data_IF_569801163462
#
_entry.id   IF_569801163462
#
_cell.length_a   1.000
_cell.length_b   1.000
_cell.length_c   1.000
_cell.angle_alpha   90.00
_cell.angle_beta   90.00
_cell.angle_gamma   90.00
#
_symmetry.space_group_name_H-M   'P 1'
#
loop_
_entity.id
_entity.type
_entity.pdbx_description
1 polymer ?
#
# COMPACT_ATOMS: atom_id res chain seq x y z
N UNK A 1 -27.52 -18.68 13.41
CA UNK A 1 -28.26 -19.27 12.47
C UNK A 1 -29.86 -18.96 11.97
N UNK A 2 -30.29 -18.67 13.84
CA UNK A 2 -31.65 -17.93 14.01
C UNK A 2 -31.85 -16.51 13.55
N UNK A 3 -31.13 -15.95 13.49
CA UNK A 3 -30.98 -14.43 13.15
C UNK A 3 -31.11 -14.28 11.50
N UNK A 4 -29.94 -14.92 10.71
CA UNK A 4 -29.99 -15.07 9.61
C UNK A 4 -30.91 -15.57 8.95
N UNK A 5 -32.07 -16.47 9.48
CA UNK A 5 -32.97 -17.42 8.81
C UNK A 5 -34.09 -16.06 9.13
N UNK A 6 -34.33 -15.61 9.99
CA UNK A 6 -35.02 -14.41 10.30
C UNK A 6 -35.23 -13.33 8.99
N UNK A 7 -33.61 -12.38 9.13
CA UNK A 7 -33.62 -11.88 8.36
C UNK A 7 -33.39 -12.17 6.75
N UNK A 8 -33.63 -13.45 6.28
CA UNK A 8 -33.85 -14.01 5.13
C UNK A 8 -35.35 -13.97 4.64
N UNK A 9 -36.30 -14.39 5.98
CA UNK A 9 -37.35 -14.47 5.69
C UNK A 9 -37.88 -12.83 5.54
N UNK A 10 -37.74 -12.12 6.16
CA UNK A 10 -38.05 -10.21 6.00
C UNK A 10 -37.78 -9.99 5.23
N UNK A 11 -36.62 -10.15 4.40
CA UNK A 11 -36.19 -10.11 3.02
C UNK A 11 -37.09 -10.64 1.60
N UNK A 12 -37.63 -11.74 1.98
CA UNK A 12 -38.33 -11.87 0.79
C UNK A 12 -39.97 -11.73 0.80
N UNK A 13 -39.96 -11.22 2.23
CA UNK A 13 -41.61 -10.55 2.65
C UNK A 13 -41.31 -9.35 1.85
N UNK A 14 -40.73 -8.78 1.27
CA UNK A 14 -40.05 -7.16 1.55
C UNK A 14 -40.88 -6.79 0.04
N UNK A 15 -41.84 -5.94 -0.22
CA UNK A 15 -42.70 -5.46 -1.29
C UNK A 15 -41.73 -3.90 -1.55
N UNK A 16 -40.72 -4.29 -2.89
CA UNK A 16 -40.24 -3.64 -3.71
C UNK A 16 -41.28 -2.15 -4.15
N UNK A 17 -42.44 -2.33 -4.28
CA UNK A 17 -43.49 -1.59 -4.69
C UNK A 17 -43.87 -0.05 -3.53
N UNK A 18 -42.53 -0.11 -2.65
CA UNK A 18 -42.96 0.88 -1.58
C UNK A 18 -41.81 1.77 -1.79
N UNK A 19 -40.44 1.63 -2.49
CA UNK A 19 -39.74 2.77 -3.07
C UNK A 19 -38.60 2.52 -2.15
N UNK A 20 -38.62 1.37 -0.98
CA UNK A 20 -37.63 0.92 0.02
C UNK A 20 -36.65 0.56 -0.51
N UNK A 21 -35.49 0.49 -0.61
CA UNK A 21 -34.41 0.09 -0.76
C UNK A 21 -33.25 -0.47 0.36
N UNK A 22 -32.67 -1.72 0.20
CA UNK A 22 -31.76 -2.25 1.59
C UNK A 22 -30.28 -2.10 0.92
N UNK A 23 -29.55 -1.61 1.66
CA UNK A 23 -27.94 -1.41 1.64
C UNK A 23 -27.28 -2.09 2.66
N UNK A 24 -26.06 -2.94 2.48
CA UNK A 24 -25.55 -3.24 3.18
C UNK A 24 -23.86 -3.18 2.64
N UNK A 25 -23.12 -3.23 3.31
CA UNK A 25 -21.50 -3.07 3.48
C UNK A 25 -20.55 -4.23 4.29
N UNK A 26 -20.05 -4.70 3.51
CA UNK A 26 -19.10 -5.69 4.03
C UNK A 26 -17.78 -5.26 3.41
N UNK A 27 -16.39 -5.55 4.47
CA UNK A 27 -14.97 -5.60 4.54
C UNK A 27 -15.04 -6.98 3.75
N UNK A 28 -15.91 -8.32 3.98
CA UNK A 28 -15.51 -9.82 4.21
C UNK A 28 -16.82 -10.27 3.29
N UNK A 29 -16.86 -9.77 1.75
CA UNK A 29 -17.84 -10.88 1.01
C UNK A 29 -17.90 -12.32 0.87
N UNK A 30 -16.77 -13.02 1.19
CA UNK A 30 -16.46 -13.95 1.00
C UNK A 30 -17.04 -14.88 2.34
N UNK A 31 -17.36 -14.25 3.38
CA UNK A 31 -17.85 -14.27 4.45
C UNK A 31 -19.08 -14.41 4.52
N UNK A 32 -20.08 -14.07 3.47
CA UNK A 32 -21.87 -13.53 3.71
C UNK A 32 -22.15 -15.20 2.89
N UNK A 33 -23.36 -15.83 3.60
CA UNK A 33 -24.11 -16.72 3.09
C UNK A 33 -24.48 -16.31 1.70
N UNK A 34 -24.54 -17.23 0.99
CA UNK A 34 -24.79 -17.44 -0.26
C UNK A 34 -26.32 -17.03 -0.67
N UNK A 35 -27.03 -17.26 0.45
CA UNK A 35 -28.42 -17.03 0.13
C UNK A 35 -28.77 -15.79 0.29
N UNK A 36 -28.53 -14.78 1.02
CA UNK A 36 -27.93 -13.51 1.10
C UNK A 36 -27.82 -12.77 -0.36
N UNK A 37 -27.50 -13.81 -1.30
CA UNK A 37 -26.93 -12.86 -2.45
C UNK A 37 -27.98 -13.39 -3.87
N UNK A 38 -28.63 -14.11 -3.34
CA UNK A 38 -29.53 -14.65 -4.35
C UNK A 38 -30.56 -13.70 -5.06
N UNK A 39 -31.10 -13.52 -6.54
CA UNK A 39 -31.98 -12.38 -6.37
C UNK A 39 -32.84 -12.26 -5.91
N UNK A 40 -33.24 -11.20 -6.07
CA UNK A 40 -34.73 -10.67 -4.48
C UNK A 40 -34.02 -10.27 -3.53
N UNK A 41 -32.48 -10.59 -3.35
CA UNK A 41 -32.56 -10.18 -1.59
C UNK A 41 -31.40 -8.86 -2.33
N UNK A 42 -29.95 -9.78 -1.82
CA UNK A 42 -28.56 -8.31 -2.25
C UNK A 42 -27.85 -8.92 -3.80
N UNK A 43 -29.19 -8.52 -4.94
CA UNK A 43 -28.95 -9.37 -5.86
C UNK A 43 -28.19 -8.35 -6.94
N UNK A 44 -27.43 -7.14 -6.04
CA UNK A 44 -26.43 -6.36 -6.62
C UNK A 44 -24.89 -6.20 -5.85
N UNK A 45 -23.92 -6.68 -6.30
CA UNK A 45 -22.72 -5.68 -5.94
C UNK A 45 -22.08 -5.11 -6.40
N UNK A 46 -21.49 -3.84 -5.35
CA UNK A 46 -20.94 -2.37 -6.30
C UNK A 46 -19.72 -2.84 -5.01
N UNK A 47 -18.29 -3.06 -6.21
CA UNK A 47 -17.00 -3.09 -5.43
C UNK A 47 -16.58 -1.94 -4.97
N UNK A 48 -16.16 -1.29 -4.39
CA UNK A 48 -15.76 0.28 -4.14
C UNK A 48 -14.09 -0.39 -4.29
N UNK A 49 -13.33 0.38 -5.12
CA UNK A 49 -12.01 -0.21 -5.15
C UNK A 49 -11.43 1.12 -4.45
N UNK A 50 -9.98 0.91 -4.16
CA UNK A 50 -9.20 2.36 -3.87
C UNK A 50 -9.33 3.47 -5.34
N UNK A 51 -9.04 4.58 -4.66
CA UNK A 51 -8.90 5.68 -6.31
C UNK A 51 -8.03 5.29 -6.52
N UNK A 52 -8.17 5.67 -7.75
CA UNK A 52 -7.20 6.71 -9.00
C UNK A 52 -6.55 7.73 -8.42
N UNK A 53 -5.97 8.32 -8.58
CA UNK A 53 -5.16 9.15 -8.71
C UNK A 53 -6.07 10.55 -8.88
N UNK A 54 -6.76 10.41 -10.11
CA UNK A 54 -7.43 11.80 -9.71
C UNK A 54 -8.84 11.84 -8.29
N UNK A 55 -9.16 10.23 -7.85
CA UNK A 55 -10.14 10.34 -7.10
C UNK A 55 -9.39 10.35 -5.65
N UNK A 56 -8.00 10.56 -5.48
CA UNK A 56 -7.21 10.51 -4.55
C UNK A 56 -7.17 12.33 -4.27
N UNK A 57 -6.38 12.88 -5.77
CA UNK A 57 -6.46 14.29 -5.49
C UNK A 57 -8.26 15.17 -5.13
N UNK A 58 -9.26 14.41 -5.83
CA UNK A 58 -10.58 14.97 -5.25
C UNK A 58 -10.76 15.03 -3.61
N UNK A 59 -10.62 13.64 -3.33
CA UNK A 59 -10.98 13.37 -1.43
C UNK A 59 -9.93 13.75 -1.18
N UNK A 60 -8.81 14.56 -0.95
CA UNK A 60 -7.60 15.43 -0.56
C UNK A 60 -8.30 16.98 -0.26
N UNK A 61 -9.22 17.46 -1.41
CA UNK A 61 -9.51 18.51 -1.75
C UNK A 61 -10.94 18.63 -0.90
N UNK A 62 -11.87 18.06 -0.61
CA UNK A 62 -13.14 17.40 -0.05
C UNK A 62 -12.46 17.88 1.71
N UNK A 63 -11.62 16.61 1.90
CA UNK A 63 -11.18 17.06 3.19
C UNK A 63 -10.51 17.96 3.57
N UNK A 64 -9.72 18.10 3.10
CA UNK A 64 -9.04 19.66 3.02
C UNK A 64 -9.93 21.02 3.34
N UNK A 65 -11.41 20.91 3.02
CA UNK A 65 -12.20 22.40 2.89
C UNK A 65 -12.64 22.11 4.18
N UNK A 66 -11.94 21.86 5.42
CA UNK A 66 -12.34 21.87 6.67
C UNK A 66 -11.10 22.62 7.53
N UNK A 67 -9.93 22.65 6.89
CA UNK A 67 -8.25 23.08 7.21
C UNK A 67 -8.01 24.38 6.73
N UNK A 68 -7.25 25.39 7.06
CA UNK A 68 -6.78 26.26 6.36
C UNK A 68 -5.52 25.88 5.91
N UNK A 69 -5.74 26.04 4.77
CA UNK A 69 -4.07 25.93 3.62
C UNK A 69 -3.70 26.67 3.62
N UNK A 70 -2.26 27.09 2.98
CA UNK A 70 -1.25 27.98 2.16
C UNK A 70 -1.75 27.85 1.02
N UNK A 71 -1.42 29.14 0.39
CA UNK A 71 -1.83 29.26 -1.31
C UNK A 71 -1.21 28.31 -2.29
N UNK A 72 -0.53 27.80 -1.80
CA UNK A 72 0.60 26.98 -3.08
C UNK A 72 0.21 25.34 -2.41
N UNK A 73 -0.67 24.99 -2.41
CA UNK A 73 -0.59 23.12 -2.13
C UNK A 73 -1.03 22.90 -3.24
N UNK A 74 -0.11 21.76 -3.69
CA UNK A 74 -0.03 20.85 -4.62
C UNK A 74 -0.64 20.00 -4.54
N UNK A 75 -2.21 19.56 -4.71
CA UNK A 75 -2.98 18.16 -4.31
C UNK A 75 -2.21 17.04 -5.43
N UNK A 76 -1.85 17.32 -6.71
CA UNK A 76 -1.68 16.44 -7.37
C UNK A 76 -0.14 15.62 -7.25
N UNK A 77 0.33 16.60 -6.97
CA UNK A 77 1.82 15.91 -6.23
C UNK A 77 1.99 15.14 -4.53
N UNK A 78 0.81 15.38 -3.80
CA UNK A 78 0.22 14.55 -2.51
C UNK A 78 -0.42 13.58 -3.39
N UNK A 79 -1.30 13.28 -4.16
CA UNK A 79 -2.10 12.44 -4.65
C UNK A 79 -1.41 10.80 -5.01
N UNK A 80 -0.05 11.54 -5.75
CA UNK A 80 0.70 10.80 -6.56
C UNK A 80 1.84 10.55 -5.25
N UNK A 81 2.49 10.82 -4.61
CA UNK A 81 3.11 10.52 -3.35
C UNK A 81 2.06 9.27 -2.42
N UNK A 82 0.53 9.79 -2.51
CA UNK A 82 0.01 8.73 -1.96
C UNK A 82 -0.52 7.77 -2.73
N UNK A 83 0.13 7.33 -3.24
CA UNK A 83 -0.72 5.96 -4.22
C UNK A 83 -1.07 5.09 -3.81
N UNK A 84 -2.14 4.48 -3.88
CA UNK A 84 -2.60 3.02 -3.10
C UNK A 84 -3.31 3.61 -1.76
N UNK A 85 -3.21 4.68 -1.12
CA UNK A 85 -3.54 4.79 0.09
C UNK A 85 -5.48 4.43 -0.30
N UNK A 86 -6.41 4.63 0.71
CA UNK A 86 -7.80 4.23 0.95
C UNK A 86 -8.41 6.14 1.19
N UNK A 87 -9.54 6.27 1.17
CA UNK A 87 -10.65 7.21 1.34
C UNK A 87 -10.23 7.78 2.66
N UNK A 88 -10.36 6.59 3.36
CA UNK A 88 -10.20 6.67 5.23
C UNK A 88 -8.04 7.27 5.43
N UNK A 89 -7.33 6.70 4.65
CA UNK A 89 -6.51 7.20 5.24
C UNK A 89 -5.88 8.68 4.39
N UNK A 90 -6.02 9.02 3.51
CA UNK A 90 -6.22 10.30 2.86
C UNK A 90 -6.87 11.32 3.78
N UNK A 91 -8.11 11.30 4.46
CA UNK A 91 -8.53 11.85 5.31
C UNK A 91 -7.63 12.03 6.25
N UNK A 92 -6.98 11.53 7.03
CA UNK A 92 -6.30 10.67 8.45
C UNK A 92 -5.12 11.77 7.49
N UNK A 93 -4.43 11.68 6.60
CA UNK A 93 -3.26 12.57 5.96
C UNK A 93 -3.63 13.68 6.41
N UNK A 94 -4.53 14.22 5.35
CA UNK A 94 -5.74 15.60 5.48
C UNK A 94 -5.15 16.25 7.36
N UNK A 95 -5.72 15.07 8.74
CA UNK A 95 -5.93 15.83 9.82
C UNK A 95 -4.80 16.06 10.41
N UNK A 96 -3.76 14.89 10.20
CA UNK A 96 -2.52 14.60 10.70
C UNK A 96 -1.58 16.10 10.23
N UNK A 97 -1.52 16.06 8.85
CA UNK A 97 -1.17 17.78 8.64
C UNK A 97 -1.70 18.80 9.40
N UNK A 98 -2.64 18.51 9.58
CA UNK A 98 -3.84 19.89 10.42
C UNK A 98 -2.80 20.13 11.96
N UNK A 99 -2.84 18.66 12.44
CA UNK A 99 -2.17 18.71 13.54
C UNK A 99 -1.04 18.65 14.23
N UNK A 100 -0.27 18.71 12.43
CA UNK A 100 1.47 19.30 12.83
C UNK A 100 1.16 20.23 12.77
N UNK A 101 0.20 21.37 11.94
CA UNK A 101 0.63 22.39 11.85
C UNK A 101 0.34 23.18 13.16
N UNK A 102 -0.61 22.84 14.18
CA UNK A 102 -1.42 23.24 15.48
C UNK A 102 -0.20 23.38 16.34
N UNK A 103 0.96 22.39 16.55
CA UNK A 103 1.87 21.58 17.36
C UNK A 103 3.02 22.59 17.09
N UNK A 104 3.16 23.15 15.83
CA UNK A 104 4.58 24.12 15.40
C UNK A 104 3.50 25.57 15.64
N UNK A 105 2.46 26.06 16.34
CA UNK A 105 1.80 27.19 16.25
C UNK A 105 1.48 27.88 15.05
N UNK A 106 1.33 27.04 14.22
CA UNK A 106 0.75 28.00 12.85
C UNK A 106 -0.78 27.53 12.57
N UNK A 107 -1.08 28.73 12.06
CA UNK A 107 -2.98 28.76 11.24
C UNK A 107 -3.08 28.12 10.06
N UNK A 108 -2.50 27.44 9.60
CA UNK A 108 -2.57 27.01 7.92
C UNK A 108 -1.65 25.90 7.92
N UNK A 109 -1.91 25.02 7.09
CA UNK A 109 -1.66 23.55 6.71
C UNK A 109 -0.99 23.79 5.72
N UNK A 110 0.61 23.57 5.27
CA UNK A 110 1.39 23.78 4.07
C UNK A 110 1.78 22.44 3.48
N UNK A 111 2.13 22.46 2.27
CA UNK A 111 2.81 21.20 1.36
C UNK A 111 3.32 20.62 2.43
N UNK A 112 4.48 21.06 3.12
CA UNK A 112 5.43 19.99 3.86
C UNK A 112 4.86 18.94 5.18
N UNK A 113 3.66 19.61 5.53
CA UNK A 113 3.25 19.24 6.45
C UNK A 113 2.08 18.34 5.69
N UNK A 114 1.15 18.35 4.35
CA UNK A 114 1.06 17.12 4.09
C UNK A 114 1.58 15.82 3.49
N UNK A 115 3.15 16.34 3.43
CA UNK A 115 4.32 15.22 2.67
C UNK A 115 4.65 14.26 3.45
N UNK A 116 4.78 15.52 5.21
CA UNK A 116 5.35 14.64 6.39
C UNK A 116 3.97 13.71 6.69
N UNK A 117 2.81 13.95 6.77
CA UNK A 117 1.58 13.73 6.96
C UNK A 117 1.59 12.13 6.27
N UNK A 118 1.69 12.02 5.04
CA UNK A 118 1.71 10.87 4.10
C UNK A 118 3.16 9.79 4.97
N UNK A 119 4.07 10.14 5.12
CA UNK A 119 5.14 9.73 5.88
C UNK A 119 4.39 8.92 6.78
N UNK A 120 3.77 9.75 7.94
CA UNK A 120 3.28 9.65 9.41
C UNK A 120 2.05 8.31 9.34
N UNK A 121 1.37 8.48 8.00
CA UNK A 121 0.31 7.48 7.63
C UNK A 121 0.81 6.23 7.51
N UNK A 122 1.62 6.05 6.30
CA UNK A 122 2.26 5.36 5.36
C UNK A 122 3.42 4.43 6.54
N UNK A 123 4.05 5.23 6.90
CA UNK A 123 5.72 4.55 7.40
C UNK A 123 5.18 4.92 9.27
N UNK A 124 4.52 5.31 9.97
CA UNK A 124 4.22 5.54 11.28
C UNK A 124 5.22 6.95 11.74
N UNK A 125 4.70 7.13 12.52
CA UNK A 125 5.41 8.30 13.47
C UNK A 125 6.53 8.23 13.58
N UNK A 126 7.86 9.33 13.50
CA UNK A 126 9.45 9.38 13.91
C UNK A 126 9.31 9.19 15.65
N UNK A 127 9.97 8.15 15.42
CA UNK A 127 10.36 8.00 17.10
C UNK A 127 11.18 8.67 18.01
N UNK A 128 10.86 9.39 18.58
CA UNK A 128 11.90 9.99 19.17
C UNK A 128 12.94 9.67 20.42
N UNK A 129 12.36 8.27 20.94
CA UNK A 129 13.24 7.92 21.71
C UNK A 129 14.15 7.10 21.38
N UNK A 130 14.45 6.50 20.25
CA UNK A 130 15.58 5.72 19.64
C UNK A 130 16.60 6.04 19.13
N UNK A 131 17.54 6.13 19.89
CA UNK A 131 18.95 6.66 19.25
C UNK A 131 19.73 5.64 18.90
N UNK A 132 19.45 5.51 17.23
CA UNK A 132 20.79 4.48 16.92
C UNK A 132 22.33 5.00 16.82
N UNK A 133 22.88 3.64 17.24
CA UNK A 133 24.66 4.50 17.12
C UNK A 133 25.20 5.31 16.18
N UNK A 134 26.25 5.92 16.21
CA UNK A 134 26.89 6.25 15.25
C UNK A 134 27.10 5.07 13.67
N UNK A 135 27.47 4.01 14.31
CA UNK A 135 27.66 2.82 13.59
C UNK A 135 26.22 2.52 13.05
N UNK A 136 25.41 2.30 13.88
CA UNK A 136 23.69 1.84 12.91
C UNK A 136 23.41 3.02 11.87
N UNK A 137 23.69 4.33 12.77
CA UNK A 137 23.34 4.86 11.39
C UNK A 137 24.02 4.93 10.61
N UNK A 138 25.25 4.65 10.07
CA UNK A 138 26.12 4.48 9.23
C UNK A 138 25.50 3.55 8.57
N UNK A 139 24.91 1.71 8.89
CA UNK A 139 24.90 0.97 8.30
C UNK A 139 23.33 1.49 7.84
N UNK A 140 22.65 2.02 8.31
CA UNK A 140 20.93 2.45 7.58
C UNK A 140 21.19 3.57 6.68
N UNK A 141 22.43 4.13 6.32
CA UNK A 141 22.72 5.51 5.43
C UNK A 141 22.94 4.77 4.38
N UNK A 142 23.86 3.78 4.11
CA UNK A 142 24.58 2.89 3.28
C UNK A 142 23.48 1.82 2.66
N UNK A 143 22.76 1.28 3.29
CA UNK A 143 21.44 0.76 3.15
C UNK A 143 20.24 1.37 2.04
N UNK A 144 19.67 2.36 2.98
CA UNK A 144 19.28 3.26 1.78
C UNK A 144 19.67 3.75 0.68
N UNK A 145 20.92 4.47 0.77
CA UNK A 145 21.49 5.04 -0.32
C UNK A 145 22.13 3.51 -1.38
N UNK A 146 21.86 2.41 -0.98
CA UNK A 146 21.96 1.35 -2.14
C UNK A 146 20.72 0.86 -2.93
N UNK A 147 19.60 1.01 -1.92
CA UNK A 147 18.11 0.73 -2.76
C UNK A 147 18.30 2.28 -3.64
N UNK A 148 18.39 3.12 -3.33
CA UNK A 148 18.29 4.95 -4.16
C UNK A 148 19.17 4.42 -5.11
N UNK A 149 20.48 4.11 -5.22
CA UNK A 149 21.29 3.96 -5.93
C UNK A 149 21.18 3.06 -7.76
N UNK A 150 20.41 1.91 -6.74
CA UNK A 150 20.22 0.66 -7.56
C UNK A 150 18.82 1.50 -8.32
N UNK A 151 18.17 2.15 -7.82
CA UNK A 151 16.68 2.41 -8.50
C UNK A 151 17.49 3.42 -9.33
N UNK A 152 17.88 4.53 -9.27
CA UNK A 152 18.39 5.55 -10.30
C UNK A 152 19.20 5.02 -11.11
N UNK A 153 19.77 3.86 -11.30
CA UNK A 153 20.66 3.17 -12.53
C UNK A 153 19.89 2.52 -13.20
N UNK A 154 18.51 1.98 -12.76
CA UNK A 154 17.57 1.41 -13.64
C UNK A 154 17.03 1.96 -14.21
N UNK A 155 16.31 1.67 -15.78
CA UNK A 155 16.01 2.27 -16.72
C UNK A 155 14.48 2.43 -16.67
N UNK A 156 13.54 1.24 -16.40
CA UNK A 156 12.23 1.15 -15.93
C UNK A 156 12.13 0.84 -14.49
N UNK A 157 12.79 2.36 -13.45
CA UNK A 157 12.32 2.43 -11.92
C UNK A 157 11.94 3.65 -12.15
N UNK A 158 11.01 3.78 -11.14
CA UNK A 158 10.35 4.87 -10.25
C UNK A 158 11.35 5.89 -9.67
N UNK A 159 11.70 7.11 -9.65
CA UNK A 159 12.15 7.99 -9.67
C UNK A 159 12.34 8.35 -7.79
N UNK A 160 13.47 8.03 -7.41
CA UNK A 160 13.91 8.31 -6.21
C UNK A 160 13.25 9.92 -5.49
N UNK A 161 12.64 9.44 -4.79
CA UNK A 161 11.86 10.96 -4.13
C UNK A 161 12.51 11.63 -3.29
N UNK A 162 12.52 10.56 -2.15
CA UNK A 162 12.85 10.82 -0.85
C UNK A 162 13.86 9.71 -0.11
N UNK A 163 14.74 9.67 0.57
CA UNK A 163 15.84 8.75 1.30
C UNK A 163 15.64 9.50 2.87
N UNK A 164 15.45 8.67 3.51
CA UNK A 164 15.84 9.10 5.42
C UNK A 164 16.05 7.85 5.84
N UNK A 165 16.73 8.06 6.94
CA UNK A 165 17.29 7.18 8.37
C UNK A 165 16.76 7.84 9.50
N UNK A 166 15.46 7.89 9.47
CA UNK A 166 15.06 8.57 10.67
C UNK A 166 13.80 7.36 11.02
N UNK A 167 14.10 6.88 12.39
CA UNK A 167 13.40 5.72 12.60
C UNK A 167 12.02 6.02 12.71
N UNK A 168 10.97 5.05 12.16
CA UNK A 168 9.39 5.16 12.39
C UNK A 168 8.90 3.81 13.41
N UNK A 169 7.68 4.70 13.51
CA UNK A 169 7.38 3.37 14.52
C UNK A 169 6.74 1.91 13.88
N UNK A 170 6.70 2.07 12.43
CA UNK A 170 6.63 0.61 11.67
C UNK A 170 7.84 -0.04 12.03
N UNK A 171 8.19 0.53 12.70
CA UNK A 171 10.21 -0.57 12.87
C UNK A 171 11.03 0.20 11.78
N UNK A 172 10.56 0.73 11.02
CA UNK A 172 11.91 0.96 9.66
C UNK A 172 12.57 1.87 10.54
N UNK A 173 14.35 1.59 10.45
CA UNK A 173 15.04 2.16 10.90
C UNK A 173 15.34 3.24 9.54
N UNK A 174 15.18 3.27 8.45
CA UNK A 174 14.96 4.12 7.32
C UNK A 174 13.97 3.89 6.18
N UNK A 175 14.09 4.53 5.22
CA UNK A 175 13.48 4.08 4.33
C UNK A 175 14.07 5.14 2.73
N UNK A 176 13.46 4.35 1.88
CA UNK A 176 13.72 5.05 0.18
C UNK A 176 12.51 5.03 -0.28
N UNK A 177 11.92 6.13 -0.47
CA UNK A 177 10.19 6.62 -1.20
C UNK A 177 10.80 6.80 -2.43
N UNK A 178 10.16 5.73 -3.71
CA UNK A 178 9.67 5.90 -4.81
C UNK A 178 8.40 6.10 -5.54
N UNK A 179 8.28 7.30 -6.62
CA UNK A 179 7.16 7.63 -6.55
C UNK A 179 6.78 7.52 -8.23
N UNK A 180 5.96 6.84 -8.65
CA UNK A 180 5.84 6.56 -10.19
C UNK A 180 5.57 8.11 -10.51
N UNK A 181 6.00 8.51 -12.03
CA UNK A 181 5.20 9.76 -12.21
C UNK A 181 4.36 9.38 -12.87
N UNK A 182 3.32 8.34 -13.60
CA UNK A 182 1.92 7.63 -13.49
C UNK A 182 1.48 6.20 -13.28
N UNK A 183 0.57 6.53 -13.21
CA UNK A 183 -0.21 4.67 -12.42
C UNK A 183 -0.14 4.11 -13.63
N UNK A 184 0.14 2.38 -13.62
CA UNK A 184 0.37 1.57 -14.11
C UNK A 184 -0.10 0.22 -13.73
N UNK A 185 -1.19 -0.05 -14.28
CA UNK A 185 -1.80 -1.17 -14.16
C UNK A 185 -0.90 -3.00 -14.54
N UNK A 186 0.13 -2.30 -15.51
CA UNK A 186 0.85 -3.43 -15.78
C UNK A 186 2.10 -3.40 -15.76
N UNK A 187 2.91 -4.41 -15.20
CA UNK A 187 3.86 -4.69 -15.00
C UNK A 187 4.81 -5.73 -15.64
N UNK A 188 5.91 -4.81 -16.47
CA UNK A 188 6.67 -6.43 -17.36
C UNK A 188 7.77 -7.21 -16.68
N UNK A 189 8.28 -8.15 -17.16
CA UNK A 189 9.18 -9.25 -16.29
C UNK A 189 10.38 -8.33 -15.81
N UNK A 190 10.81 -7.29 -16.66
CA UNK A 190 11.79 -6.91 -16.46
C UNK A 190 11.86 -5.48 -15.67
N UNK A 191 10.71 -4.92 -15.47
CA UNK A 191 10.26 -4.09 -14.38
C UNK A 191 10.09 -4.79 -13.11
N UNK A 192 9.49 -6.50 -12.96
CA UNK A 192 9.75 -7.19 -11.67
C UNK A 192 11.09 -7.24 -11.49
N UNK A 193 11.87 -8.08 -12.08
CA UNK A 193 13.64 -8.24 -11.73
C UNK A 193 14.33 -6.97 -11.28
N UNK A 194 13.66 -5.62 -12.01
CA UNK A 194 14.02 -4.20 -11.75
C UNK A 194 13.83 -3.92 -10.29
N UNK A 195 12.39 -4.01 -9.70
CA UNK A 195 11.95 -3.67 -8.23
C UNK A 195 12.81 -5.13 -7.71
N UNK A 196 13.01 -6.00 -8.07
CA UNK A 196 13.78 -6.97 -7.37
C UNK A 196 14.74 -6.35 -6.86
N UNK A 197 15.76 -6.33 -7.56
CA UNK A 197 17.36 -5.39 -7.66
C UNK A 197 17.03 -4.31 -6.37
N UNK A 198 16.06 -3.67 -7.37
CA UNK A 198 16.20 -2.20 -6.30
C UNK A 198 16.30 -2.77 -4.52
N UNK A 199 14.91 -4.19 -3.92
CA UNK A 199 14.71 -4.55 -2.97
C UNK A 199 15.90 -5.11 -2.47
N UNK A 200 16.83 -5.71 -3.11
CA UNK A 200 17.94 -6.05 -2.41
C UNK A 200 19.38 -5.75 -2.49
N UNK A 201 19.10 -3.97 -3.02
CA UNK A 201 20.39 -3.22 -2.70
C UNK A 201 20.68 -2.68 -2.03
N UNK A 202 20.22 -2.30 -0.66
CA UNK A 202 20.60 -2.30 0.67
C UNK A 202 21.46 -3.31 1.07
N UNK A 203 20.61 -4.23 0.92
CA UNK A 203 21.70 -5.85 1.55
C UNK A 203 23.28 -5.84 0.83
N UNK A 204 23.05 -5.70 -0.49
CA UNK A 204 24.67 -5.41 -1.16
C UNK A 204 25.66 -4.48 -0.89
N UNK A 205 24.53 -3.44 -0.26
CA UNK A 205 25.36 -2.22 -0.39
C UNK A 205 26.24 -2.43 1.19
N UNK A 206 25.44 -3.17 2.85
CA UNK A 206 26.17 -3.93 3.27
C UNK A 206 27.11 -4.20 3.19
N UNK A 207 26.80 -5.69 2.29
CA UNK A 207 28.03 -6.52 2.40
C UNK A 207 29.29 -5.98 1.48
N UNK A 208 29.37 -4.87 0.64
CA UNK A 208 29.86 -4.34 0.20
C UNK A 208 31.03 -3.93 0.75
N UNK A 209 30.19 -2.83 1.40
CA UNK A 209 31.14 -1.55 2.63
C UNK A 209 31.52 -2.29 3.87
N UNK A 210 30.61 -2.79 4.58
CA UNK A 210 30.88 -3.15 5.63
C UNK A 210 31.53 -5.01 6.03
N UNK A 211 31.59 -5.79 5.07
CA UNK A 211 31.96 -6.93 4.33
C UNK A 211 30.80 -8.19 6.38
N UNK A 212 29.67 -7.04 6.10
CA UNK A 212 28.49 -7.73 7.18
C UNK A 212 27.58 -7.74 6.58
N UNK A 213 26.50 -8.31 7.44
CA UNK A 213 25.15 -7.88 7.03
C UNK A 213 24.25 -8.33 8.02
N UNK A 214 23.34 -7.35 7.94
CA UNK A 214 22.60 -7.14 9.34
C UNK A 214 20.87 -7.31 9.03
N UNK A 215 19.95 -7.36 10.05
CA UNK A 215 18.61 -7.48 10.05
C UNK A 215 17.62 -6.74 9.61
N UNK A 216 17.94 -5.98 8.84
CA UNK A 216 17.61 -5.10 8.56
C UNK A 216 17.15 -4.96 7.52
N UNK A 217 17.33 -5.64 6.76
CA UNK A 217 16.94 -6.26 5.28
C UNK A 217 16.38 -6.89 5.21
N UNK A 218 15.26 -7.38 6.08
CA UNK A 218 14.15 -8.93 6.59
C UNK A 218 13.17 -8.32 5.46
N UNK A 219 12.26 -6.98 5.91
CA UNK A 219 10.96 -6.62 4.95
C UNK A 219 11.87 -6.71 3.34
N UNK A 220 12.75 -6.30 3.08
CA UNK A 220 12.86 -6.23 1.60
C UNK A 220 13.26 -7.82 1.10
N UNK A 221 13.88 -8.50 1.72
CA UNK A 221 14.03 -9.86 1.55
C UNK A 221 12.76 -10.48 1.06
N UNK A 222 11.88 -10.56 1.68
CA UNK A 222 10.50 -11.03 2.07
C UNK A 222 9.44 -10.16 0.91
N UNK A 223 9.42 -9.12 0.76
CA UNK A 223 8.83 -8.14 -0.45
C UNK A 223 9.91 -8.63 -2.28
N UNK A 224 10.97 -8.79 -1.95
CA UNK A 224 11.72 -9.35 -3.16
C UNK A 224 11.05 -11.19 -3.66
N UNK A 225 10.87 -11.52 -2.15
CA UNK A 225 10.99 -13.37 -2.24
C UNK A 225 9.34 -13.58 -2.90
N UNK A 226 8.19 -12.27 -2.70
CA UNK A 226 6.69 -12.59 -2.90
C UNK A 226 6.61 -12.27 -4.16
N UNK A 227 7.40 -11.20 -4.65
CA UNK A 227 7.62 -10.81 -5.88
C UNK A 227 8.29 -11.79 -7.23
N UNK A 228 9.30 -12.20 -6.54
CA UNK A 228 10.12 -14.13 -7.19
C UNK A 228 9.11 -14.91 -7.60
N UNK A 229 8.45 -15.14 -6.52
CA UNK A 229 7.11 -16.29 -6.87
C UNK A 229 6.29 -15.96 -7.33
N UNK A 230 5.91 -14.92 -7.31
CA UNK A 230 4.65 -14.08 -8.02
C UNK A 230 4.73 -14.54 -9.45
N UNK A 231 6.12 -14.15 -9.73
CA UNK A 231 6.30 -14.08 -11.33
C UNK A 231 6.30 -15.54 -11.83
N UNK A 232 6.56 -16.80 -11.19
CA UNK A 232 6.89 -17.89 -11.70
C UNK A 232 5.47 -18.65 -11.26
N UNK A 233 4.76 -17.78 -10.19
CA UNK A 233 3.51 -18.77 -9.83
C UNK A 233 2.42 -18.29 -10.45
N UNK A 234 2.53 -17.45 -10.46
CA UNK A 234 1.30 -16.42 -11.38
C UNK A 234 1.08 -15.99 -12.41
N UNK A 235 2.32 -15.77 -12.82
CA UNK A 235 2.74 -14.43 -13.82
C UNK A 235 2.84 -15.60 -15.50
N UNK A 236 3.34 -16.66 -14.93
CA UNK A 236 4.24 -17.42 -16.10
C UNK A 236 5.12 -16.75 -16.41
N UNK A 237 6.16 -16.10 -15.50
CA UNK A 237 7.17 -15.43 -16.21
C UNK A 237 8.36 -15.87 -15.91
N UNK A 238 8.30 -17.53 -16.40
CA UNK A 238 9.74 -18.57 -16.31
C UNK A 238 9.81 -19.53 -17.15
N UNK A 239 10.65 -19.27 -17.92
CA UNK A 239 11.30 -20.30 -18.95
C UNK A 239 10.81 -21.45 -18.81
N UNK A 240 11.16 -22.38 -17.36
CA UNK A 240 11.03 -23.65 -17.19
C UNK A 240 9.41 -24.04 -17.45
N UNK A 241 8.79 -23.48 -16.87
CA UNK A 241 7.06 -23.51 -16.18
C UNK A 241 6.09 -23.06 -17.43
N UNK A 242 6.66 -21.94 -17.73
CA UNK A 242 6.23 -21.14 -19.49
C UNK A 242 4.48 -20.74 -18.52
N UNK A 243 3.49 -20.64 -19.49
CA UNK A 243 2.04 -20.65 -18.73
C UNK A 243 1.16 -21.59 -18.02
N UNK A 244 1.97 -21.70 -17.21
CA UNK A 244 1.28 -23.10 -16.04
C UNK A 244 1.33 -21.79 -15.04
N UNK A 245 -0.20 -21.78 -14.47
CA UNK A 245 -0.84 -21.16 -12.83
C UNK A 245 -0.39 -22.33 -11.97
N UNK A 246 0.51 -22.11 -10.90
CA UNK A 246 1.05 -23.04 -10.01
C UNK A 246 0.69 -22.52 -9.13
N UNK A 247 -0.15 -21.46 -8.53
CA UNK A 247 -1.02 -21.31 -7.43
C UNK A 247 -2.28 -20.53 -7.69
N UNK A 248 -3.30 -21.06 -6.78
CA UNK A 248 -4.44 -20.02 -7.00
C UNK A 248 -4.57 -19.51 -5.75
N UNK A 249 -5.54 -18.39 -5.58
CA UNK A 249 -5.71 -17.38 -4.69
C UNK A 249 -7.25 -17.54 -4.13
N UNK A 250 -7.58 -17.55 -3.53
CA UNK A 250 -8.89 -17.81 -2.76
C UNK A 250 -9.99 -17.25 -2.31
N UNK A 251 -9.17 -15.82 -2.45
CA UNK A 251 -9.46 -14.12 -1.93
C UNK A 251 -8.77 -13.71 -2.35
N UNK A 252 -9.28 -12.65 -3.21
CA UNK A 252 -9.26 -11.57 -4.33
C UNK A 252 -9.10 -10.71 -3.26
N UNK A 253 -10.21 -10.51 -1.96
CA UNK A 253 -10.53 -8.61 -1.94
C UNK A 253 -9.67 -8.90 -0.41
N UNK A 254 -9.18 -9.49 0.09
CA UNK A 254 -8.64 -9.07 1.44
C UNK A 254 -6.63 -9.95 1.42
N UNK A 255 -6.61 -9.94 0.63
CA UNK A 255 -5.20 -10.42 0.26
C UNK A 255 -5.41 -12.04 0.49
N UNK A 256 -6.07 -12.75 0.48
CA UNK A 256 -6.38 -14.03 0.77
C UNK A 256 -4.80 -15.02 0.56
N UNK A 257 -5.54 -15.78 1.74
CA UNK A 257 -4.46 -17.50 1.26
C UNK A 257 -4.42 -17.60 0.17
N UNK A 258 -2.89 -17.95 -0.46
CA UNK A 258 -2.80 -18.88 -2.06
C UNK A 258 -2.55 -19.77 -1.52
N UNK A 259 -2.90 -20.91 -2.32
CA UNK A 259 -2.73 -22.34 -2.02
C UNK A 259 -2.26 -22.86 -3.76
N UNK A 260 -0.65 -23.56 -3.16
CA UNK A 260 -0.24 -24.10 -4.37
C UNK A 260 -1.00 -25.47 -4.99
N UNK A 261 -1.33 -25.08 -6.75
CA UNK A 261 -1.81 -26.09 -6.95
C UNK A 261 -0.70 -27.04 -7.61
N UNK A 262 0.44 -27.44 -7.16
CA UNK A 262 1.64 -28.39 -7.68
C UNK A 262 1.93 -29.05 -6.26
N UNK A 263 2.33 -30.22 -6.68
CA UNK A 263 2.64 -30.95 -5.38
C UNK A 263 4.04 -30.42 -4.62
N UNK A 264 4.07 -30.79 -3.57
CA UNK A 264 5.25 -29.89 -2.59
C UNK A 264 6.83 -30.12 -3.46
N UNK A 265 7.13 -31.07 -4.06
CA UNK A 265 8.38 -31.18 -4.87
C UNK A 265 8.70 -30.98 -6.04
N UNK A 266 7.54 -30.08 -6.64
CA UNK A 266 7.94 -29.29 -7.69
C UNK A 266 8.77 -27.69 -7.78
#
# INVERSE_FOLDING_TARGET
EQTLNQLLTEMDGFDASKGVVILAATNRPDTLDPALLRPGRFDRRIPVELPDLKGREEILKVHARKVKLADNVDFNAIARAASGASGAELANMVNEAALKAVRENRKFVTQADLEESIETVIAGYQKKNEVLSSKEKLIVAYHEIGHALVAALQTDSAPVTKITIIPRTSGALGYTMQVDAEERNLMSEEELKNKIATLTGGRCAEKLIFNSITTGASNDIEQATKLARAMITRYGMSDRFGMVALETQTNAYLGGDSSLSCPPEM
#
